data_IF_753461154684
#
_entry.id   IF_753461154684
#
_cell.length_a   1.000
_cell.length_b   1.000
_cell.length_c   1.000
_cell.angle_alpha   90.00
_cell.angle_beta   90.00
_cell.angle_gamma   90.00
#
_symmetry.space_group_name_H-M   'P 1'
#
loop_
_entity.id
_entity.type
_entity.pdbx_description
1 polymer ?
#
# COMPACT_ATOMS: atom_id res chain seq x y z
N UNK A 1 -10.78 -34.69 10.00
CA UNK A 1 -9.95 -35.55 8.29
C UNK A 1 -8.60 -34.53 8.98
N UNK A 2 -7.51 -34.22 9.04
CA UNK A 2 -6.72 -33.29 9.28
C UNK A 2 -5.63 -33.68 7.94
N UNK A 3 -5.84 -32.57 6.90
CA UNK A 3 -4.56 -32.88 5.79
C UNK A 3 -3.67 -31.82 6.34
N UNK A 4 -2.46 -32.67 6.54
CA UNK A 4 -1.31 -31.93 6.66
C UNK A 4 -0.58 -32.58 5.26
N UNK A 5 -0.29 -31.32 4.24
CA UNK A 5 0.54 -31.37 3.55
C UNK A 5 2.10 -30.87 3.81
N UNK A 6 2.97 -32.05 3.92
CA UNK A 6 4.26 -31.64 4.32
C UNK A 6 5.20 -30.62 3.04
N UNK A 7 5.08 -29.18 3.39
CA UNK A 7 6.22 -28.56 2.51
C UNK A 7 7.79 -29.01 2.95
N UNK A 8 8.00 -30.09 1.79
CA UNK A 8 9.29 -30.56 1.42
C UNK A 8 9.87 -29.33 0.22
N UNK A 9 10.34 -28.20 0.89
CA UNK A 9 11.21 -27.05 0.53
C UNK A 9 11.89 -26.50 1.22
N UNK A 10 13.13 -27.45 1.56
CA UNK A 10 14.44 -27.15 2.33
C UNK A 10 13.85 -25.95 3.55
N UNK A 11 13.62 -26.14 4.85
CA UNK A 11 13.39 -25.73 5.60
C UNK A 11 14.49 -25.98 6.40
N UNK A 12 15.73 -25.65 6.64
CA UNK A 12 16.86 -25.56 7.95
C UNK A 12 15.63 -25.68 9.24
N UNK A 13 15.37 -26.75 9.99
CA UNK A 13 14.89 -26.83 10.98
C UNK A 13 15.98 -26.87 12.02
N UNK A 14 15.71 -25.08 12.53
CA UNK A 14 15.85 -25.43 13.92
C UNK A 14 15.18 -24.64 14.75
N UNK A 15 15.22 -26.16 15.54
CA UNK A 15 13.90 -26.14 17.01
C UNK A 15 14.76 -25.02 18.25
N UNK A 16 14.25 -24.04 18.29
CA UNK A 16 15.20 -23.17 19.26
C UNK A 16 13.69 -22.21 19.93
N UNK A 17 12.90 -22.58 21.54
CA UNK A 17 12.29 -22.21 21.52
C UNK A 17 12.91 -20.03 22.13
N UNK A 18 11.17 -19.98 22.36
CA UNK A 18 11.01 -18.25 22.06
C UNK A 18 11.54 -17.18 22.29
N UNK A 19 12.90 -17.28 23.01
CA UNK A 19 13.62 -16.48 23.39
C UNK A 19 14.77 -16.13 22.42
N UNK A 20 15.29 -17.36 21.75
CA UNK A 20 16.11 -17.07 20.88
C UNK A 20 15.76 -16.63 18.98
N UNK A 21 14.62 -16.57 18.95
CA UNK A 21 14.54 -15.98 17.44
C UNK A 21 14.38 -14.87 17.32
N UNK A 22 13.71 -13.94 18.40
CA UNK A 22 13.67 -12.38 18.26
C UNK A 22 15.22 -11.99 18.24
N UNK A 23 16.27 -12.71 18.87
CA UNK A 23 17.30 -12.12 18.58
C UNK A 23 18.37 -12.23 17.57
N UNK A 24 17.90 -13.00 16.81
CA UNK A 24 17.96 -13.57 15.28
C UNK A 24 17.82 -12.80 14.18
N UNK A 25 16.55 -11.95 14.13
CA UNK A 25 15.97 -11.10 13.44
C UNK A 25 16.81 -9.62 14.15
N UNK A 26 16.88 -9.54 14.82
CA UNK A 26 17.77 -8.43 15.63
C UNK A 26 18.94 -8.00 15.21
N UNK A 27 19.99 -9.40 15.18
CA UNK A 27 21.18 -9.60 14.56
C UNK A 27 20.95 -9.31 12.94
N UNK A 28 20.41 -9.59 11.94
CA UNK A 28 19.78 -9.95 10.59
C UNK A 28 19.74 -8.30 10.44
N UNK A 29 18.82 -7.38 11.00
CA UNK A 29 18.44 -5.83 11.20
C UNK A 29 20.17 -5.19 11.13
N UNK A 30 20.50 -5.41 12.30
CA UNK A 30 21.88 -4.77 12.79
C UNK A 30 22.24 -3.76 11.53
N UNK A 31 22.64 -4.61 9.95
CA UNK A 31 23.37 -4.31 9.11
C UNK A 31 23.10 -3.97 7.56
N UNK A 32 21.56 -4.25 7.59
CA UNK A 32 20.32 -4.38 6.55
C UNK A 32 20.22 -3.26 5.87
N UNK A 33 20.96 -2.86 4.67
CA UNK A 33 21.09 -1.78 4.03
C UNK A 33 19.71 -1.98 2.82
N UNK A 34 19.22 -0.63 2.57
CA UNK A 34 17.76 -0.93 1.96
C UNK A 34 18.27 0.32 0.61
N UNK A 35 17.80 -0.01 -0.70
CA UNK A 35 17.86 0.12 -1.96
C UNK A 35 16.54 0.68 -2.40
N UNK A 36 15.85 1.68 -2.94
CA UNK A 36 15.04 2.00 -3.20
C UNK A 36 14.78 1.31 -4.44
N UNK A 37 13.45 0.23 -4.43
CA UNK A 37 13.07 -0.59 -6.25
C UNK A 37 11.78 0.05 -6.22
N UNK A 38 10.91 0.22 -7.38
CA UNK A 38 9.69 -0.40 -7.86
C UNK A 38 9.44 -1.48 -7.94
N UNK A 39 7.90 -1.90 -7.14
CA UNK A 39 7.53 -3.21 -7.30
C UNK A 39 7.21 -3.20 -9.02
N UNK A 40 6.87 -2.59 -10.07
CA UNK A 40 6.74 -2.81 -11.41
C UNK A 40 7.66 -3.16 -12.28
N UNK A 41 9.04 -2.77 -11.63
CA UNK A 41 10.30 -3.40 -12.06
C UNK A 41 10.54 -4.90 -11.87
N UNK A 42 9.47 -5.74 -11.00
CA UNK A 42 9.41 -6.88 -11.00
C UNK A 42 8.60 -7.96 -11.62
N UNK A 43 7.64 -7.55 -12.47
CA UNK A 43 6.61 -7.97 -12.69
C UNK A 43 7.10 -8.49 -14.13
N UNK A 44 6.36 -10.10 -14.18
CA UNK A 44 6.56 -10.24 -14.95
C UNK A 44 5.83 -9.91 -16.31
N UNK A 45 5.90 -10.14 -17.87
CA UNK A 45 5.11 -10.09 -18.74
C UNK A 45 4.04 -10.43 -19.02
N UNK A 46 2.53 -10.00 -18.93
CA UNK A 46 1.36 -10.74 -18.95
C UNK A 46 1.00 -11.40 -19.86
N UNK A 47 0.10 -12.16 -20.24
CA UNK A 47 -0.46 -13.29 -21.75
C UNK A 47 -1.69 -12.06 -21.77
N UNK A 48 -1.39 -11.48 -23.32
CA UNK A 48 -2.53 -10.63 -23.85
C UNK A 48 -4.18 -11.02 -23.97
N UNK A 49 -4.19 -12.57 -23.54
CA UNK A 49 -5.16 -12.80 -23.68
C UNK A 49 -6.27 -12.97 -22.02
N UNK A 50 -4.99 -13.69 -21.16
CA UNK A 50 -5.06 -13.54 -20.01
C UNK A 50 -5.90 -12.06 -19.56
N UNK A 51 -4.61 -11.28 -20.04
CA UNK A 51 -5.25 -9.54 -19.71
C UNK A 51 -6.48 -9.04 -20.30
N UNK A 52 -6.68 -9.06 -21.49
CA UNK A 52 -8.46 -9.67 -21.46
C UNK A 52 -9.67 -9.86 -20.60
N UNK A 53 -9.40 -11.37 -19.95
CA UNK A 53 -10.53 -11.71 -19.21
C UNK A 53 -10.21 -10.81 -17.69
N UNK A 54 -9.12 -10.48 -17.46
CA UNK A 54 -8.99 -9.30 -16.33
C UNK A 54 -9.51 -8.39 -16.57
N UNK A 55 -8.92 -7.53 -17.42
CA UNK A 55 -9.86 -6.20 -17.87
C UNK A 55 -11.42 -6.13 -17.77
N UNK A 56 -12.51 -7.26 -18.63
CA UNK A 56 -13.66 -7.89 -18.49
C UNK A 56 -13.87 -7.53 -17.12
N UNK A 57 -13.19 -8.72 -16.22
CA UNK A 57 -13.50 -8.58 -14.35
C UNK A 57 -13.65 -7.97 -13.68
N UNK A 58 -12.83 -6.89 -14.32
CA UNK A 58 -12.41 -5.09 -13.80
C UNK A 58 -13.10 -4.15 -14.19
N UNK A 59 -14.03 -4.49 -15.27
CA UNK A 59 -15.12 -3.79 -16.01
C UNK A 59 -16.58 -4.54 -15.19
N UNK A 60 -17.03 -5.46 -14.53
CA UNK A 60 -17.42 -5.87 -14.21
C UNK A 60 -17.92 -5.23 -12.51
N UNK A 61 -16.77 -5.33 -11.89
CA UNK A 61 -16.47 -4.79 -10.71
C UNK A 61 -17.04 -3.13 -10.40
N UNK A 62 -16.65 -2.37 -11.47
CA UNK A 62 -16.72 -0.82 -11.46
C UNK A 62 -18.29 -0.68 -12.27
N UNK A 63 -19.09 -1.28 -12.55
CA UNK A 63 -20.71 -1.16 -13.00
C UNK A 63 -21.27 -0.54 -11.93
N UNK A 64 -22.28 -0.16 -11.81
CA UNK A 64 -23.06 0.37 -10.74
C UNK A 64 -24.20 -0.57 -10.57
N UNK A 65 -24.51 -1.22 -8.98
CA UNK A 65 -25.05 -2.20 -8.84
C UNK A 65 -24.79 -3.47 -7.75
N UNK A 66 -25.51 -4.66 -8.05
CA UNK A 66 -25.54 -6.09 -8.02
C UNK A 66 -24.85 -6.19 -8.80
N UNK A 67 -23.17 -7.55 -8.11
CA UNK A 67 -22.40 -7.79 -9.08
C UNK A 67 -22.60 -9.28 -9.76
N UNK A 68 -22.05 -9.75 -10.70
CA UNK A 68 -22.30 -11.02 -10.58
C UNK A 68 -20.65 -11.30 -10.37
N UNK A 69 -20.53 -11.81 -9.51
CA UNK A 69 -19.19 -12.23 -8.68
C UNK A 69 -19.16 -13.89 -9.44
N UNK A 70 -19.99 -14.72 -9.59
CA UNK A 70 -19.93 -15.72 -10.35
C UNK A 70 -18.95 -15.93 -12.16
N UNK A 71 -19.26 -14.69 -12.58
CA UNK A 71 -18.76 -13.97 -13.53
C UNK A 71 -17.69 -13.61 -13.61
N UNK A 72 -17.17 -12.56 -12.42
CA UNK A 72 -15.73 -11.81 -12.24
C UNK A 72 -15.03 -12.93 -11.50
N UNK A 73 -15.48 -13.92 -10.76
CA UNK A 73 -14.69 -15.15 -10.09
C UNK A 73 -14.11 -16.39 -10.98
N UNK A 74 -14.51 -16.27 -12.35
CA UNK A 74 -14.63 -16.97 -13.60
C UNK A 74 -13.47 -16.95 -14.30
N UNK A 75 -13.47 -15.06 -14.54
CA UNK A 75 -12.69 -14.70 -15.47
C UNK A 75 -11.34 -14.35 -14.77
N UNK A 76 -11.45 -13.93 -13.48
CA UNK A 76 -10.15 -13.68 -12.79
C UNK A 76 -9.57 -15.36 -12.73
N UNK A 77 -9.99 -16.57 -12.61
CA UNK A 77 -9.19 -17.59 -12.79
C UNK A 77 -9.16 -18.23 -13.79
N UNK A 78 -9.48 -18.28 -15.11
CA UNK A 78 -9.11 -18.12 -16.58
C UNK A 78 -8.19 -17.51 -16.74
N UNK A 79 -7.78 -15.69 -16.25
CA UNK A 79 -6.47 -15.12 -16.23
C UNK A 79 -5.54 -15.95 -15.49
N UNK A 80 -6.09 -16.20 -13.98
CA UNK A 80 -4.85 -16.55 -13.45
C UNK A 80 -4.42 -17.98 -13.79
N UNK A 81 -5.12 -18.74 -14.62
CA UNK A 81 -4.50 -20.16 -15.07
C UNK A 81 -3.47 -19.59 -16.16
N UNK A 82 -3.35 -19.18 -16.78
CA UNK A 82 -2.48 -18.06 -17.29
C UNK A 82 -1.37 -17.42 -17.09
N UNK A 83 -1.23 -17.57 -15.39
CA UNK A 83 -0.29 -16.85 -14.27
C UNK A 83 -0.43 -15.30 -14.55
N UNK A 84 -2.33 -14.43 -14.33
CA UNK A 84 -2.12 -13.44 -14.57
C UNK A 84 -1.97 -12.30 -13.09
N UNK A 85 -0.93 -12.20 -12.72
CA UNK A 85 -0.82 -12.08 -11.16
C UNK A 85 -1.87 -11.07 -10.81
N UNK A 86 -2.23 -9.94 -12.13
CA UNK A 86 -3.17 -9.04 -11.27
C UNK A 86 -4.49 -9.80 -10.63
N UNK A 87 -5.17 -10.54 -11.60
CA UNK A 87 -5.97 -11.20 -11.44
C UNK A 87 -6.02 -12.22 -10.50
N UNK A 88 -4.68 -12.93 -10.06
CA UNK A 88 -4.79 -13.42 -8.92
C UNK A 88 -4.60 -12.95 -7.59
N UNK A 89 -4.44 -11.99 -7.58
CA UNK A 89 -4.22 -10.65 -6.26
C UNK A 89 -5.85 -10.34 -6.31
N UNK A 90 -6.89 -10.15 -7.04
CA UNK A 90 -8.27 -9.30 -7.28
C UNK A 90 -8.85 -11.21 -6.69
N UNK A 91 -8.84 -11.90 -7.38
CA UNK A 91 -9.47 -13.23 -7.23
C UNK A 91 -9.36 -13.76 -5.54
N UNK A 92 -8.15 -13.55 -4.65
CA UNK A 92 -7.30 -13.94 -3.57
C UNK A 92 -8.36 -13.06 -2.76
N UNK A 93 -8.03 -11.68 -3.11
CA UNK A 93 -8.87 -10.55 -1.82
C UNK A 93 -10.51 -10.99 -2.33
N UNK A 94 -11.23 -11.12 -3.28
CA UNK A 94 -12.25 -11.37 -3.60
C UNK A 94 -13.63 -12.67 -2.11
N UNK A 95 -12.11 -13.62 -2.83
CA UNK A 95 -12.11 -14.99 -2.19
C UNK A 95 -12.34 -15.01 -0.62
N UNK A 96 -11.13 -14.24 -0.34
CA UNK A 96 -11.15 -14.00 0.95
C UNK A 96 -11.66 -13.12 2.09
N UNK A 97 -12.61 -11.97 1.52
CA UNK A 97 -13.70 -11.32 1.64
C UNK A 97 -15.24 -12.27 1.55
N UNK A 98 -15.44 -13.47 0.69
CA UNK A 98 -16.44 -14.11 0.78
C UNK A 98 -17.53 -14.05 -0.62
N UNK A 99 -16.46 -12.93 -1.58
CA UNK A 99 -17.87 -12.48 -2.52
C UNK A 99 -17.21 -13.55 -3.64
N UNK A 100 -16.41 -14.07 -3.63
CA UNK A 100 -16.43 -15.31 -4.62
C UNK A 100 -16.49 -16.39 -4.10
N UNK A 101 -17.62 -17.52 -4.30
CA UNK A 101 -17.61 -18.98 -3.83
C UNK A 101 -16.05 -19.78 -4.02
N UNK A 102 -15.48 -20.65 -3.44
CA UNK A 102 -14.42 -21.08 -3.43
C UNK A 102 -14.71 -22.57 -4.41
N UNK A 103 -14.08 -22.91 -5.37
CA UNK A 103 -13.68 -23.65 -6.40
C UNK A 103 -14.25 -25.19 -5.59
N UNK A 104 -15.09 -25.86 -6.49
CA UNK A 104 -15.52 -27.02 -5.95
C UNK A 104 -14.75 -28.05 -4.73
N UNK A 105 -15.32 -28.47 -3.82
CA UNK A 105 -14.63 -29.20 -2.86
C UNK A 105 -13.67 -28.91 -2.31
N UNK A 106 -12.88 -27.53 -2.44
CA UNK A 106 -11.93 -26.21 -1.78
C UNK A 106 -12.78 -25.09 -0.65
N UNK A 107 -11.62 -25.89 0.85
CA UNK A 107 -11.79 -24.37 1.27
C UNK A 107 -11.54 -23.33 1.17
N UNK A 108 -12.37 -21.94 1.08
CA UNK A 108 -11.99 -20.57 1.02
C UNK A 108 -10.53 -20.69 1.21
N UNK A 109 -9.89 -20.56 2.50
CA UNK A 109 -8.70 -20.51 2.97
C UNK A 109 -7.83 -20.71 1.92
N UNK A 110 -8.01 -22.25 1.53
CA UNK A 110 -7.02 -22.94 0.94
C UNK A 110 -7.36 -22.49 -0.37
N UNK A 111 -7.76 -22.17 -1.34
CA UNK A 111 -7.76 -22.00 -2.28
C UNK A 111 -7.22 -20.40 -2.50
N UNK A 112 -7.78 -19.55 -1.24
CA UNK A 112 -6.52 -18.21 -1.08
C UNK A 112 -5.39 -18.38 -0.80
N UNK A 113 -4.79 -19.69 0.16
CA UNK A 113 -3.38 -19.87 0.39
C UNK A 113 -2.85 -20.22 -1.10
N UNK A 114 -3.58 -21.38 -1.99
CA UNK A 114 -3.07 -22.17 -2.87
C UNK A 114 -2.87 -20.71 -3.79
N UNK A 115 -3.59 -19.59 -4.17
CA UNK A 115 -2.80 -18.23 -4.78
C UNK A 115 -1.68 -17.39 -4.48
N UNK A 116 -1.98 -17.13 -2.97
CA UNK A 116 -0.31 -16.84 -2.76
C UNK A 116 0.72 -17.33 -2.27
N UNK A 117 0.32 -18.45 -2.45
CA UNK A 117 2.09 -19.51 -2.82
C UNK A 117 2.02 -19.67 -4.39
N UNK A 118 1.20 -19.42 -5.46
CA UNK A 118 1.57 -19.41 -6.97
C UNK A 118 2.24 -17.82 -6.85
N UNK A 119 1.70 -16.99 -6.29
CA UNK A 119 2.18 -15.58 -6.53
C UNK A 119 4.14 -15.55 -6.06
N UNK A 120 4.39 -16.23 -4.80
CA UNK A 120 5.44 -16.16 -4.52
C UNK A 120 6.50 -17.00 -4.97
N UNK A 121 5.71 -18.29 -6.02
CA UNK A 121 6.47 -19.06 -6.96
C UNK A 121 6.79 -18.17 -8.05
N UNK A 122 6.02 -17.29 -8.44
CA UNK A 122 6.36 -16.15 -9.45
C UNK A 122 6.80 -14.89 -8.70
N UNK A 123 7.50 -15.22 -7.95
CA UNK A 123 8.57 -13.79 -7.58
C UNK A 123 7.52 -12.65 -7.36
N UNK A 124 6.42 -12.36 -7.60
CA UNK A 124 5.45 -11.52 -7.00
C UNK A 124 5.17 -10.94 -5.98
N UNK A 125 6.35 -9.83 -5.98
CA UNK A 125 6.31 -9.21 -4.17
C UNK A 125 4.90 -9.00 -3.65
N UNK A 126 4.08 -8.20 -3.88
CA UNK A 126 2.53 -8.22 -3.26
C UNK A 126 2.52 -9.86 -2.53
N UNK A 127 2.47 -10.54 -3.33
CA UNK A 127 2.54 -12.13 -2.75
C UNK A 127 2.91 -12.54 -1.69
N UNK A 128 4.22 -11.77 -1.11
CA UNK A 128 4.89 -12.20 -0.10
C UNK A 128 4.60 -10.97 0.77
N UNK A 129 3.75 -10.55 0.48
CA UNK A 129 3.21 -9.24 1.60
C UNK A 129 1.88 -9.75 2.07
N UNK A 130 1.01 -10.38 1.03
CA UNK A 130 -0.45 -11.39 1.31
C UNK A 130 0.32 -12.20 2.13
N UNK A 131 0.91 -13.07 2.40
CA UNK A 131 1.01 -14.48 2.94
C UNK A 131 1.83 -13.67 4.40
N UNK A 132 3.12 -12.83 4.36
CA UNK A 132 3.03 -12.20 5.66
C UNK A 132 1.94 -11.61 6.56
N UNK A 133 1.05 -11.06 5.89
CA UNK A 133 -0.05 -10.31 6.65
C UNK A 133 -0.92 -12.08 7.21
N UNK A 134 -1.76 -12.88 6.27
CA UNK A 134 -1.66 -14.10 6.93
C UNK A 134 -1.00 -14.77 7.82
N UNK A 135 0.38 -14.80 7.72
CA UNK A 135 0.95 -15.41 9.32
C UNK A 135 0.69 -14.60 10.25
N UNK A 136 0.56 -13.59 10.28
CA UNK A 136 0.07 -12.74 11.32
C UNK A 136 -0.91 -12.75 11.47
N UNK A 137 -2.04 -13.17 11.47
CA UNK A 137 -3.60 -13.14 11.37
C UNK A 137 -3.89 -14.66 11.83
N UNK A 138 -2.81 -15.80 11.18
CA UNK A 138 -3.38 -17.18 10.86
C UNK A 138 -4.48 -17.46 10.63
N UNK A 139 -4.66 -16.95 8.97
CA UNK A 139 -5.68 -16.84 8.18
C UNK A 139 -4.86 -18.43 6.88
N UNK A 140 -5.58 -19.49 7.47
CA UNK A 140 -5.29 -20.86 6.00
C UNK A 140 -3.70 -20.74 6.62
N UNK A 141 -3.15 -20.74 7.37
CA UNK A 141 -1.45 -20.92 7.60
C UNK A 141 -1.56 -20.66 9.43
N UNK A 142 -0.48 -21.50 9.93
CA UNK A 142 -0.01 -20.95 11.73
C UNK A 142 -0.18 -19.63 11.77
N UNK A 143 -0.24 -18.90 12.87
CA UNK A 143 0.29 -17.47 13.02
C UNK A 143 1.75 -17.48 13.44
N UNK A 144 2.26 -16.90 12.62
CA UNK A 144 3.68 -16.96 13.05
C UNK A 144 4.42 -15.46 12.86
N UNK A 145 4.48 -14.76 13.66
CA UNK A 145 4.69 -13.13 13.58
C UNK A 145 6.17 -12.91 12.99
N UNK A 146 7.19 -13.83 13.37
CA UNK A 146 8.57 -13.78 12.76
C UNK A 146 8.48 -14.04 11.43
N UNK A 147 8.15 -15.11 10.66
CA UNK A 147 7.90 -15.29 9.66
C UNK A 147 7.14 -14.78 8.76
N UNK A 148 6.19 -13.57 9.21
CA UNK A 148 5.38 -12.76 8.87
C UNK A 148 6.21 -11.57 8.18
N UNK A 149 7.38 -11.08 9.58
CA UNK A 149 7.89 -9.72 9.12
C UNK A 149 8.67 -10.58 8.04
N UNK A 150 9.64 -11.76 8.05
CA UNK A 150 10.37 -12.01 6.85
C UNK A 150 9.92 -11.81 6.05
N UNK A 151 8.41 -12.20 5.65
CA UNK A 151 8.04 -12.07 4.18
C UNK A 151 7.83 -10.95 3.62
N UNK A 152 6.95 -9.67 4.80
CA UNK A 152 6.87 -8.51 4.31
C UNK A 152 8.29 -7.77 4.24
N UNK A 153 9.64 -7.92 4.60
CA UNK A 153 10.65 -7.57 4.20
C UNK A 153 11.54 -7.49 3.41
N UNK A 154 11.15 -9.24 3.13
CA UNK A 154 11.38 -9.57 1.29
C UNK A 154 10.68 -9.34 0.80
N UNK A 155 9.55 -8.81 0.48
CA UNK A 155 8.35 -7.81 -0.10
C UNK A 155 8.79 -6.54 -0.48
N UNK A 156 9.32 -6.02 0.93
CA UNK A 156 9.46 -4.60 1.07
C UNK A 156 11.11 -4.48 0.47
N UNK A 157 11.72 -5.42 0.07
CA UNK A 157 13.19 -5.30 -0.84
C UNK A 157 13.01 -5.89 -2.34
N UNK A 158 11.80 -5.99 -2.63
CA UNK A 158 11.14 -6.21 -4.06
C UNK A 158 10.25 -4.89 -4.24
N UNK A 159 10.22 -4.12 -3.50
CA UNK A 159 9.36 -2.93 -4.05
C UNK A 159 8.29 -2.83 -3.72
N UNK A 160 7.71 -3.78 -3.23
CA UNK A 160 6.23 -4.06 -2.48
C UNK A 160 5.51 -2.34 -1.99
N UNK A 161 4.62 -1.55 -1.95
CA UNK A 161 4.95 0.06 -1.60
C UNK A 161 4.12 -0.75 -0.25
N UNK A 162 2.99 -1.39 0.37
CA UNK A 162 3.16 -1.47 1.52
C UNK A 162 3.66 -2.02 2.41
N UNK A 163 4.24 -2.71 2.02
CA UNK A 163 5.38 -3.47 2.74
C UNK A 163 6.71 -2.42 3.28
N UNK A 164 6.97 -1.63 2.05
CA UNK A 164 8.04 -0.37 2.07
C UNK A 164 7.55 0.25 3.60
N UNK A 165 5.68 0.43 2.96
CA UNK A 165 5.63 1.28 4.33
C UNK A 165 5.20 0.66 5.77
N UNK A 166 5.05 -0.33 5.96
CA UNK A 166 5.02 -1.31 6.97
C UNK A 166 6.45 -1.17 7.70
N UNK A 167 7.47 -1.67 6.71
CA UNK A 167 8.89 -2.32 7.71
C UNK A 167 9.59 -0.57 7.44
N UNK A 168 9.30 0.27 7.31
CA UNK A 168 9.25 1.48 7.56
C UNK A 168 9.46 2.15 8.68
N UNK A 169 7.94 2.02 8.97
CA UNK A 169 7.45 2.04 10.23
C UNK A 169 7.91 1.64 11.42
N UNK A 170 8.33 0.46 11.36
CA UNK A 170 8.88 -0.56 12.23
C UNK A 170 10.30 0.22 12.50
N UNK A 171 10.92 0.55 11.11
CA UNK A 171 12.45 1.08 11.89
C UNK A 171 12.37 2.51 11.99
N UNK A 172 10.91 3.39 11.79
CA UNK A 172 10.83 4.46 13.02
C UNK A 172 10.14 4.28 14.30
N UNK A 173 10.15 2.94 14.52
CA UNK A 173 9.13 3.10 16.05
C UNK A 173 10.38 3.01 16.96
N UNK A 174 10.69 4.47 17.82
CA UNK A 174 11.56 4.54 18.87
C UNK A 174 11.09 3.56 20.21
N UNK A 175 10.26 3.32 20.18
CA UNK A 175 9.55 1.80 21.02
C UNK A 175 10.41 0.75 20.80
N UNK A 176 10.83 0.41 19.69
CA UNK A 176 11.21 -0.90 19.00
C UNK A 176 13.00 -0.07 19.29
N UNK A 177 14.01 -0.12 20.16
CA UNK A 177 15.31 0.54 19.79
C UNK A 177 16.09 -0.19 18.78
N UNK A 178 15.93 -1.77 19.52
CA UNK A 178 16.57 -2.63 18.29
C UNK A 178 16.51 -2.72 16.82
N UNK A 179 15.86 -2.36 16.49
CA UNK A 179 15.06 -2.21 15.37
C UNK A 179 15.50 -0.30 14.63
N UNK A 180 15.42 0.42 15.65
CA UNK A 180 15.00 1.77 15.46
C UNK A 180 16.32 2.75 14.75
N UNK A 181 16.26 2.66 13.29
CA UNK A 181 16.53 3.95 11.69
C UNK A 181 15.94 4.45 11.71
N UNK A 182 16.31 5.82 12.07
CA UNK A 182 14.97 7.24 11.84
C UNK A 182 15.08 6.63 10.37
N UNK A 183 16.32 7.63 9.66
CA UNK A 183 16.52 7.75 8.24
C UNK A 183 16.37 6.85 6.73
N UNK A 184 16.77 4.98 7.94
CA UNK A 184 16.30 3.99 6.75
C UNK A 184 15.10 4.05 6.84
N UNK A 185 14.11 4.67 7.67
CA UNK A 185 12.55 4.32 7.56
C UNK A 185 11.89 5.24 7.06
N UNK A 186 12.37 6.52 6.67
CA UNK A 186 12.25 7.74 6.20
C UNK A 186 12.16 7.33 4.58
N UNK A 187 13.61 6.95 4.59
CA UNK A 187 13.57 6.06 2.83
C UNK A 187 13.00 5.30 2.28
N UNK A 188 12.49 4.19 3.30
CA UNK A 188 11.76 3.35 2.83
C UNK A 188 10.07 3.63 2.61
N UNK A 189 9.82 4.67 3.45
CA UNK A 189 8.84 5.51 3.64
C UNK A 189 8.65 6.71 2.14
N UNK A 190 9.49 6.92 1.85
CA UNK A 190 9.85 8.00 0.71
C UNK A 190 9.38 6.53 -0.83
N UNK A 191 10.75 5.52 -1.01
CA UNK A 191 10.10 4.83 -1.66
C UNK A 191 8.62 4.51 -1.91
N UNK A 192 8.01 4.06 -0.92
CA UNK A 192 6.68 3.41 -1.01
C UNK A 192 5.60 4.80 -1.50
N UNK A 193 5.95 6.06 -1.08
CA UNK A 193 5.27 7.04 -1.68
C UNK A 193 5.53 7.45 -3.04
N UNK A 194 6.31 7.50 -3.33
CA UNK A 194 6.63 7.54 -4.75
C UNK A 194 6.21 7.10 -5.88
N UNK A 195 5.66 5.13 -5.27
CA UNK A 195 4.95 4.41 -5.70
C UNK A 195 3.24 4.71 -6.28
N UNK A 196 3.03 5.87 -5.37
CA UNK A 196 1.74 6.24 -4.95
C UNK A 196 1.24 5.35 -3.70
N UNK A 197 1.69 5.29 -3.05
CA UNK A 197 1.20 4.49 -1.58
C UNK A 197 0.91 5.66 -0.39
N UNK A 198 -0.64 6.59 -0.74
CA UNK A 198 -1.03 7.50 0.06
C UNK A 198 -0.75 7.76 1.30
N UNK A 199 -0.61 6.80 2.35
CA UNK A 199 -0.37 6.80 3.78
C UNK A 199 1.39 6.64 4.02
N UNK A 200 1.98 6.37 3.09
CA UNK A 200 3.21 6.49 3.52
C UNK A 200 3.79 7.97 3.39
N UNK A 201 3.49 8.70 2.10
CA UNK A 201 3.13 10.01 2.14
C UNK A 201 2.77 11.03 3.25
N UNK A 202 1.80 10.32 3.66
CA UNK A 202 0.93 11.11 4.79
C UNK A 202 1.62 11.23 5.80
N UNK A 203 2.59 9.97 6.12
CA UNK A 203 3.17 9.77 7.56
C UNK A 203 4.77 10.53 7.22
N UNK A 204 5.04 10.68 6.41
CA UNK A 204 6.32 11.46 5.91
C UNK A 204 6.10 13.22 6.48
N UNK A 205 5.17 13.79 5.72
CA UNK A 205 4.33 14.54 5.89
C UNK A 205 4.67 15.07 7.70
N UNK A 206 3.57 14.49 8.09
CA UNK A 206 3.72 14.44 9.29
C UNK A 206 5.36 14.21 10.31
N UNK A 207 5.97 13.50 9.63
CA UNK A 207 7.54 13.08 10.39
C UNK A 207 8.24 14.44 10.31
N UNK A 208 7.95 15.02 9.05
CA UNK A 208 8.88 16.04 9.17
C UNK A 208 8.18 18.06 9.25
N UNK A 209 6.99 17.65 9.69
CA UNK A 209 5.90 18.85 10.29
C UNK A 209 6.70 19.61 11.41
N UNK A 210 7.47 19.67 11.96
CA UNK A 210 8.25 20.10 13.14
C UNK A 210 9.62 20.32 12.79
N UNK A 211 10.34 20.10 11.39
CA UNK A 211 11.90 20.60 11.21
C UNK A 211 12.28 20.59 9.81
N UNK A 212 11.27 20.20 8.75
CA UNK A 212 11.36 20.90 7.62
C UNK A 212 10.16 20.89 6.89
N UNK A 213 9.50 22.07 7.09
CA UNK A 213 8.36 22.90 6.17
C UNK A 213 8.06 22.53 4.81
N UNK A 214 9.11 22.52 4.25
CA UNK A 214 9.28 22.11 2.98
C UNK A 214 8.91 21.01 2.43
N UNK A 215 9.86 19.95 3.06
CA UNK A 215 9.46 18.25 2.84
C UNK A 215 8.45 18.32 3.57
N UNK A 216 7.25 18.51 3.88
CA UNK A 216 6.57 18.25 5.08
C UNK A 216 5.20 18.62 3.66
N UNK A 217 5.09 19.80 3.24
CA UNK A 217 4.54 20.03 2.63
C UNK A 217 4.31 19.19 1.23
N UNK A 218 5.63 18.73 0.67
CA UNK A 218 5.40 18.41 -0.70
C UNK A 218 5.06 16.91 -0.36
N UNK A 219 4.90 16.13 0.91
CA UNK A 219 4.17 14.66 1.01
C UNK A 219 3.16 14.84 1.66
N UNK A 220 2.73 15.71 2.23
CA UNK A 220 1.15 16.01 2.09
C UNK A 220 0.79 16.17 0.85
N UNK A 221 0.99 17.15 0.00
CA UNK A 221 0.92 17.01 -1.54
C UNK A 221 0.75 16.22 -2.05
N UNK A 222 1.32 15.17 -1.94
CA UNK A 222 2.14 13.86 -2.64
C UNK A 222 0.58 12.82 -2.31
N UNK A 223 0.25 13.07 -0.90
CA UNK A 223 -0.60 12.27 -0.26
C UNK A 223 -1.59 12.32 -0.53
N UNK A 224 -1.92 13.62 -0.59
CA UNK A 224 -3.73 14.29 -1.29
C UNK A 224 -3.83 13.67 -2.55
N UNK A 225 -2.70 13.65 -3.32
CA UNK A 225 -2.49 13.03 -4.90
C UNK A 225 -2.80 11.80 -5.02
N UNK A 226 -2.31 11.39 -4.36
CA UNK A 226 -3.08 9.44 -4.19
C UNK A 226 -3.86 8.84 -3.03
N UNK A 227 -4.75 10.08 -2.94
CA UNK A 227 -6.14 9.94 -2.73
C UNK A 227 -6.05 9.90 -1.05
N UNK A 228 -5.10 10.50 -0.06
CA UNK A 228 -5.80 10.18 1.15
C UNK A 228 -6.38 11.55 1.88
N UNK A 229 -7.08 11.16 2.34
CA UNK A 229 -7.94 12.55 2.56
C UNK A 229 -7.48 13.50 3.51
N UNK A 230 -6.90 12.94 4.52
CA UNK A 230 -5.70 13.88 5.82
C UNK A 230 -5.12 14.59 5.26
N UNK A 231 -4.54 13.98 4.24
CA UNK A 231 -3.13 15.12 3.54
C UNK A 231 -4.03 16.64 2.80
N UNK A 232 -5.13 15.96 2.07
CA UNK A 232 -5.92 17.10 1.36
C UNK A 232 -6.48 18.44 2.89
N UNK A 233 -6.97 17.65 3.67
CA UNK A 233 -7.26 18.31 5.28
C UNK A 233 -5.77 19.00 5.71
N UNK A 234 -4.98 18.30 6.01
CA UNK A 234 -4.08 19.29 7.04
C UNK A 234 -3.18 20.13 5.84
N UNK A 235 -2.93 20.38 4.91
CA UNK A 235 -2.64 21.53 3.77
C UNK A 235 -3.78 22.45 3.96
N UNK A 236 -5.38 22.25 3.84
CA UNK A 236 -6.26 23.71 4.19
C UNK A 236 -5.57 24.16 5.27
N UNK A 237 -5.25 23.69 6.47
CA UNK A 237 -5.14 24.14 7.69
C UNK A 237 -4.05 24.48 7.97
N UNK A 238 -3.10 24.02 7.11
CA UNK A 238 -1.78 24.65 6.94
C UNK A 238 -1.86 26.36 6.37
N UNK A 239 -2.61 26.38 5.63
CA UNK A 239 -2.85 27.81 4.47
C UNK A 239 -3.93 28.47 5.61
N UNK A 240 -4.30 28.28 6.27
CA UNK A 240 -5.56 28.67 7.26
C UNK A 240 -5.31 29.31 8.61
N UNK A 241 -3.93 29.14 9.14
CA UNK A 241 -3.20 29.45 9.75
C UNK A 241 -1.78 30.31 9.73
N UNK A 242 -1.19 31.28 10.50
CA UNK A 242 -0.04 31.78 10.59
C UNK A 242 0.68 31.76 11.99
N UNK A 243 -0.07 31.44 12.99
CA UNK A 243 0.36 31.48 14.47
C UNK A 243 1.08 30.25 14.37
N UNK A 244 2.46 30.76 15.03
CA UNK A 244 3.27 29.72 15.39
C UNK A 244 3.26 28.63 16.67
N UNK A 245 2.36 29.47 17.30
CA UNK A 245 1.79 28.58 18.71
C UNK A 245 0.76 27.47 18.50
N UNK A 246 -0.19 27.74 17.15
CA UNK A 246 -0.96 26.73 16.63
C UNK A 246 0.22 25.59 15.71
N UNK A 247 1.17 24.34 16.57
CA UNK A 247 2.03 23.65 16.38
C UNK A 247 1.48 22.75 15.07
N UNK A 248 -0.01 22.24 15.17
CA UNK A 248 -0.95 21.14 14.43
C UNK A 248 -0.64 21.22 13.19
N UNK A 249 -0.89 22.67 12.72
CA UNK A 249 -1.49 23.12 11.55
C UNK A 249 -0.33 24.31 10.69
N UNK A 250 0.79 24.64 12.21
CA UNK A 250 1.48 25.57 11.14
C UNK A 250 2.61 24.85 10.83
N UNK A 251 2.23 25.16 9.29
CA UNK A 251 4.00 24.62 8.43
C UNK A 251 4.50 26.05 7.69
N UNK A 252 4.63 26.92 8.39
CA UNK A 252 5.05 28.46 7.66
C UNK A 252 4.66 29.09 7.08
N UNK A 253 3.12 28.62 6.64
CA UNK A 253 2.86 29.18 5.37
C UNK A 253 1.75 30.83 5.93
N UNK A 254 1.99 31.56 4.55
CA UNK A 254 0.70 33.02 4.75
C UNK A 254 -0.50 32.14 4.57
N UNK A 255 -1.14 32.71 5.38
CA UNK A 255 -2.79 32.91 5.16
C UNK A 255 -2.86 32.87 3.66
N UNK A 256 -3.73 31.83 2.75
CA UNK A 256 -4.35 32.27 1.70
C UNK A 256 -5.17 30.92 1.66
N UNK A 257 -6.85 31.83 1.66
CA UNK A 257 -8.08 31.64 1.44
C UNK A 257 -8.66 30.94 -0.18
N UNK A 258 -7.73 31.32 -0.91
CA UNK A 258 -7.73 30.36 -2.28
C UNK A 258 -7.50 28.65 -2.22
N UNK A 259 -6.18 28.95 -1.87
CA UNK A 259 -5.75 27.33 -1.39
C UNK A 259 -6.25 26.61 -0.41
N UNK A 260 -6.89 26.98 0.75
CA UNK A 260 -7.59 26.40 1.60
C UNK A 260 -8.54 26.15 0.96
N UNK A 261 -9.42 27.26 0.21
CA UNK A 261 -10.68 26.52 -0.97
C UNK A 261 -10.23 25.38 -1.28
N UNK A 262 -9.47 25.23 -2.09
CA UNK A 262 -8.73 24.07 -3.25
C UNK A 262 -8.63 23.08 -2.30
N UNK A 263 -7.75 22.98 -1.80
CA UNK A 263 -7.78 21.84 -0.46
C UNK A 263 -9.17 21.31 -0.15
N UNK A 264 -9.83 22.14 0.34
CA UNK A 264 -11.57 21.49 1.17
C UNK A 264 -12.41 20.64 -0.39
N UNK A 265 -12.01 21.30 -1.40
CA UNK A 265 -12.74 20.75 -2.56
C UNK A 265 -11.92 19.66 -2.91
N UNK A 266 -10.54 19.45 -2.42
CA UNK A 266 -10.29 17.93 -2.44
C UNK A 266 -10.19 16.84 -1.67
N UNK A 267 -10.37 17.68 -0.21
CA UNK A 267 -10.89 16.49 0.38
C UNK A 267 -11.81 16.17 0.51
N UNK A 268 -13.36 16.95 0.50
CA UNK A 268 -14.45 16.63 0.37
C UNK A 268 -14.62 15.55 -1.05
N UNK A 269 -14.02 15.34 -2.05
CA UNK A 269 -14.24 14.60 -2.98
C UNK A 269 -13.45 13.36 -2.64
N UNK A 270 -12.49 13.26 -2.14
CA UNK A 270 -11.54 11.85 -1.64
C UNK A 270 -13.28 11.50 -0.16
N UNK A 271 -13.32 12.27 0.46
CA UNK A 271 -14.17 11.76 1.36
C UNK A 271 -15.52 10.96 0.65
N UNK A 272 -16.27 11.69 -1.01
CA UNK A 272 -17.01 11.63 -0.96
C UNK A 272 -16.76 9.73 -2.53
N UNK A 273 -15.66 9.91 -2.36
CA UNK A 273 -15.18 9.00 -3.61
C UNK A 273 -13.80 8.03 -3.47
N UNK A 274 -13.59 7.17 -2.64
CA UNK A 274 -12.92 6.56 -2.14
C UNK A 274 -11.79 6.04 -3.21
N UNK A 275 -11.86 5.94 -4.46
CA UNK A 275 -10.93 6.00 -5.59
C UNK A 275 -10.28 7.23 -6.37
N UNK A 276 -10.74 8.50 -6.01
CA UNK A 276 -10.50 9.78 -6.56
C UNK A 276 -8.91 9.80 -6.44
N UNK A 277 -8.42 10.49 -7.33
CA UNK A 277 -7.14 10.71 -7.53
C UNK A 277 -6.22 11.82 -8.35
N UNK A 278 -5.56 13.12 -7.97
CA UNK A 278 -5.32 14.24 -8.23
C UNK A 278 -4.16 14.28 -9.13
N UNK A 279 -3.66 13.51 -10.71
CA UNK A 279 -2.39 13.04 -10.88
C UNK A 279 -2.30 14.80 -11.41
N UNK A 280 -2.66 15.75 -11.51
CA UNK A 280 -2.88 17.35 -12.01
C UNK A 280 -3.15 18.12 -10.33
N UNK A 281 -2.89 17.36 -9.53
CA UNK A 281 -3.00 18.12 -8.18
C UNK A 281 -2.00 19.32 -8.32
N UNK A 282 -0.83 19.31 -8.69
CA UNK A 282 -0.28 20.92 -8.99
C UNK A 282 -0.62 21.69 -9.94
N UNK A 283 -1.53 21.81 -11.42
CA UNK A 283 -2.31 22.55 -12.05
C UNK A 283 -3.26 23.08 -11.04
N UNK A 284 -4.45 22.36 -10.14
CA UNK A 284 -5.04 22.97 -9.37
C UNK A 284 -4.56 23.82 -8.57
N UNK A 285 -2.84 23.56 -7.74
CA UNK A 285 -3.02 23.77 -6.23
C UNK A 285 -1.41 23.91 -6.37
N UNK A 286 -0.43 24.30 -7.26
CA UNK A 286 0.70 24.10 -6.78
C UNK A 286 1.79 24.65 -5.33
N UNK A 287 2.50 24.08 -4.78
CA UNK A 287 2.97 24.65 -3.54
C UNK A 287 3.77 25.99 -3.78
N UNK A 288 3.42 26.55 -2.60
CA UNK A 288 4.48 28.08 -3.08
C UNK A 288 6.06 27.66 -2.83
N UNK A 289 6.30 28.25 -3.64
CA UNK A 289 6.34 29.71 -4.02
C UNK A 289 5.91 29.76 -5.17
N UNK A 290 4.94 28.87 -5.66
CA UNK A 290 4.30 29.14 -6.80
C UNK A 290 3.12 29.69 -7.13
N UNK A 291 2.59 30.85 -7.38
CA UNK A 291 1.17 31.50 -7.47
C UNK A 291 0.29 30.26 -8.31
N UNK A 292 -1.29 30.72 -7.51
CA UNK A 292 -1.81 29.63 -8.27
C UNK A 292 -2.45 30.26 -9.39
N UNK A 293 -2.28 28.96 -10.33
CA UNK A 293 -2.71 29.20 -11.93
C UNK A 293 -4.30 29.40 -12.05
N UNK A 294 -5.26 30.20 -13.01
CA UNK A 294 -6.78 30.00 -12.87
C UNK A 294 -7.10 28.82 -12.94
N UNK A 295 -8.10 27.93 -12.41
CA UNK A 295 -9.02 27.07 -12.27
C UNK A 295 -10.76 27.10 -12.10
N UNK A 296 -10.77 26.37 -13.03
CA UNK A 296 -12.59 26.34 -13.89
C UNK A 296 -13.08 26.07 -11.98
N UNK A 297 -12.65 25.15 -11.44
CA UNK A 297 -13.03 24.59 -9.66
C UNK A 297 -13.45 22.99 -10.39
N UNK A 298 -12.73 22.45 -11.25
CA UNK A 298 -13.20 20.96 -11.61
C UNK A 298 -12.04 20.68 -11.67
N UNK A 299 -12.25 18.60 -11.82
CA UNK A 299 -11.22 18.19 -11.54
C UNK A 299 -11.07 17.37 -13.33
N UNK A 300 -9.57 17.02 -13.43
CA UNK A 300 -9.69 16.66 -14.71
C UNK A 300 -9.92 14.98 -14.93
N UNK A 301 -10.01 14.32 -13.98
CA UNK A 301 -10.78 13.16 -14.29
C UNK A 301 -12.26 12.97 -13.88
N UNK A 302 -13.25 14.33 -14.20
CA UNK A 302 -14.32 14.25 -14.06
C UNK A 302 -15.02 14.94 -15.46
N UNK A 303 -13.68 15.50 -16.45
CA UNK A 303 -14.43 16.14 -17.25
C UNK A 303 -14.39 14.90 -17.92
N UNK A 304 -15.37 14.97 -19.53
CA UNK A 304 -16.01 14.29 -20.14
C UNK A 304 -14.60 13.34 -21.12
#
# INVERSE_FOLDING_TARGET
MKYWRALSGIMIAIWLSGCSANSKINNQLKNFQFTCVQEKDHFPPLDPEADMWFKEARNLEKQKGKKDYVKIGSLYRQAAMKNHYKAMGNLQALLAQGKVTPSQGQFRQQEVIDIVERLIKMDIPFGYFIMGTYLQQGYGVEQDSEAAFQYMLKAAVMGNPDAQYVIGQRFMDATKPQSYRLDLGRSMLACSAEQGYANAAYRLGMNHSDNDYTKSLYYLQLSARYGHELGAYTLADAFNTNDPNNKLDYLGQKIDPERVRRYKLIDQELSNNPYAKFPDINKIVPLPPAELPEWDGTFEYKKP
#
